data_IF_283772028614
#
_entry.id   IF_283772028614
#
_cell.length_a   1.000
_cell.length_b   1.000
_cell.length_c   1.000
_cell.angle_alpha   90.00
_cell.angle_beta   90.00
_cell.angle_gamma   90.00
#
_symmetry.space_group_name_H-M   'P 1'
#
loop_
_entity.id
_entity.type
_entity.pdbx_description
1 polymer ?
#
# COMPACT_ATOMS: atom_id res chain seq x y z
N UNK A 1 1.39 -9.98 -26.52
CA UNK A 1 1.29 -10.85 -25.59
C UNK A 1 0.29 -10.57 -25.28
N UNK A 2 -0.87 -10.63 -24.94
CA UNK A 2 -2.08 -10.47 -24.10
C UNK A 2 -2.02 -10.78 -22.73
N UNK A 3 -2.01 -10.13 -22.00
CA UNK A 3 -2.39 -9.82 -20.52
C UNK A 3 -3.45 -9.20 -19.71
N UNK A 4 -4.45 -9.18 -20.23
CA UNK A 4 -5.54 -8.38 -19.57
C UNK A 4 -5.71 -8.51 -18.26
N UNK A 5 -5.41 -8.11 -17.13
CA UNK A 5 -5.49 -8.47 -15.38
C UNK A 5 -6.95 -7.53 -15.67
N UNK A 6 -7.97 -8.49 -15.52
CA UNK A 6 -9.00 -7.58 -15.02
C UNK A 6 -8.82 -6.83 -13.82
N UNK A 7 -9.11 -5.81 -13.50
CA UNK A 7 -9.54 -5.12 -12.36
C UNK A 7 -10.65 -5.52 -11.67
N UNK A 8 -11.09 -6.35 -10.91
CA UNK A 8 -12.34 -7.14 -10.70
C UNK A 8 -12.65 -6.17 -9.90
N UNK A 9 -13.47 -4.60 -9.82
CA UNK A 9 -13.82 -4.07 -9.05
C UNK A 9 -14.86 -3.66 -9.94
N UNK A 10 -14.98 -3.33 -11.37
CA UNK A 10 -15.45 -2.29 -12.30
C UNK A 10 -17.47 -2.39 -11.75
N UNK A 11 -17.81 -3.35 -10.89
CA UNK A 11 -19.39 -3.65 -10.89
C UNK A 11 -19.90 -2.20 -9.89
N UNK A 12 -19.28 -1.85 -8.87
CA UNK A 12 -20.37 -1.08 -8.02
C UNK A 12 -19.17 0.25 -7.93
N UNK A 13 -17.98 0.78 -8.71
CA UNK A 13 -17.96 1.98 -8.43
C UNK A 13 -16.32 2.05 -7.30
N UNK A 14 -16.08 0.73 -6.90
CA UNK A 14 -14.88 0.67 -5.89
C UNK A 14 -13.39 0.38 -7.23
N UNK A 15 -12.40 1.06 -6.09
CA UNK A 15 -11.30 1.18 -6.87
C UNK A 15 -10.11 0.18 -5.96
N UNK A 16 -9.67 -0.78 -6.21
CA UNK A 16 -8.93 -1.57 -5.11
C UNK A 16 -7.59 -0.31 -5.11
N UNK A 17 -7.33 -0.22 -3.67
CA UNK A 17 -5.99 0.72 -3.16
C UNK A 17 -4.90 -0.27 -2.86
N UNK A 18 -4.90 -1.53 -2.93
CA UNK A 18 -4.22 -2.41 -3.00
C UNK A 18 -3.82 -3.85 -3.66
N UNK A 19 -3.19 -4.14 -4.40
CA UNK A 19 -3.21 -5.45 -4.84
C UNK A 19 -3.03 -7.04 -4.58
N UNK A 20 -2.36 -6.81 -3.24
CA UNK A 20 -2.29 -8.02 -2.41
C UNK A 20 -0.86 -8.22 -2.43
N UNK A 21 0.27 -7.89 -3.43
CA UNK A 21 0.92 -8.32 -3.84
C UNK A 21 2.66 -7.48 -3.67
N UNK A 22 2.27 -6.26 -3.82
CA UNK A 22 3.37 -4.99 -3.97
C UNK A 22 2.86 -3.71 -3.35
N UNK A 23 3.58 -2.96 -2.80
CA UNK A 23 3.31 -1.90 -2.12
C UNK A 23 3.22 -0.45 -3.22
N UNK A 24 2.71 -1.00 -4.38
CA UNK A 24 2.80 0.16 -5.30
C UNK A 24 1.32 0.85 -5.36
N UNK A 25 1.11 2.33 -5.83
CA UNK A 25 0.27 3.20 -5.08
C UNK A 25 0.20 3.65 -3.68
N UNK A 26 1.73 3.22 -3.05
CA UNK A 26 1.78 3.96 -1.88
C UNK A 26 3.01 4.20 -1.61
N UNK A 27 3.53 5.16 -0.83
CA UNK A 27 4.80 5.49 -0.78
C UNK A 27 4.47 6.58 1.27
N UNK A 28 5.53 6.51 1.98
CA UNK A 28 5.95 7.35 3.28
C UNK A 28 5.70 8.38 2.85
N UNK A 29 5.06 9.02 4.30
CA UNK A 29 4.27 10.39 4.01
C UNK A 29 5.57 11.42 3.57
N UNK A 30 5.62 12.66 2.98
CA UNK A 30 6.29 13.52 2.84
C UNK A 30 7.72 13.21 2.06
N UNK A 31 7.61 11.85 1.42
CA UNK A 31 8.68 11.41 0.53
C UNK A 31 8.49 10.42 -0.57
N UNK A 32 9.50 10.48 -0.97
CA UNK A 32 9.39 9.25 -2.18
C UNK A 32 9.67 7.85 -2.03
N UNK A 33 9.10 7.10 -2.12
CA UNK A 33 9.09 5.66 -1.96
C UNK A 33 8.65 5.22 -0.62
N UNK A 34 8.75 4.10 -0.40
CA UNK A 34 7.81 3.19 0.67
C UNK A 34 9.29 2.89 2.18
N UNK A 35 8.88 3.09 2.37
CA UNK A 35 9.63 2.64 4.07
C UNK A 35 9.80 1.35 3.86
N UNK A 36 11.59 1.02 4.50
CA UNK A 36 11.44 -0.60 4.04
C UNK A 36 11.48 -1.80 5.67
N UNK A 37 10.62 -1.37 6.44
CA UNK A 37 9.77 -1.88 7.35
C UNK A 37 8.32 -2.13 7.08
N UNK A 38 7.83 -1.63 5.61
CA UNK A 38 6.53 -1.87 5.45
C UNK A 38 6.85 -2.85 4.18
N UNK A 39 6.11 -4.33 4.28
CA UNK A 39 6.13 -5.58 3.79
C UNK A 39 4.73 -5.59 2.99
N UNK A 40 4.86 -6.47 2.23
CA UNK A 40 3.42 -7.60 2.06
C UNK A 40 3.72 -8.98 2.35
N UNK A 41 3.08 -9.16 2.97
CA UNK A 41 2.94 -10.69 4.09
C UNK A 41 1.76 -11.18 4.27
N UNK A 42 1.18 -12.37 3.62
CA UNK A 42 0.28 -13.07 3.32
C UNK A 42 -0.74 -12.33 2.74
N UNK A 43 -0.66 -11.37 1.86
CA UNK A 43 -1.78 -10.45 0.87
C UNK A 43 -2.08 -8.86 1.78
N UNK A 44 -1.07 -8.88 2.51
CA UNK A 44 -1.67 -7.94 4.03
C UNK A 44 -0.72 -6.54 3.51
N UNK A 45 -0.46 -5.66 3.27
CA UNK A 45 0.27 -4.65 3.80
C UNK A 45 0.76 -4.64 5.75
N UNK A 46 2.03 -4.79 5.61
CA UNK A 46 2.32 -5.31 7.25
C UNK A 46 3.67 -4.11 7.39
N UNK A 47 3.20 -3.38 8.98
CA UNK A 47 4.24 -2.84 9.15
C UNK A 47 5.16 -3.57 10.09
N UNK A 48 6.52 -3.94 9.98
CA UNK A 48 7.59 -4.73 10.82
C UNK A 48 7.91 -4.09 11.72
N UNK A 49 7.39 -4.23 13.16
CA UNK A 49 7.85 -3.77 14.02
C UNK A 49 9.12 -3.88 14.68
N UNK A 50 9.94 -5.15 14.38
CA UNK A 50 11.35 -5.47 14.74
C UNK A 50 12.22 -4.54 13.53
N UNK A 51 11.95 -4.48 12.80
CA UNK A 51 12.85 -3.81 11.54
C UNK A 51 12.94 -2.09 12.44
N UNK A 52 12.14 -1.63 12.56
CA UNK A 52 12.10 -0.38 13.77
C UNK A 52 13.08 0.10 14.62
N UNK A 53 13.80 -1.15 15.15
CA UNK A 53 14.55 -1.32 16.34
C UNK A 53 15.85 -1.41 15.44
N UNK A 54 16.23 -1.39 14.00
CA UNK A 54 17.36 -1.53 13.59
C UNK A 54 17.74 -0.28 13.20
N UNK A 55 19.37 -0.11 13.13
CA UNK A 55 19.50 1.29 12.56
C UNK A 55 18.79 2.51 12.16
N UNK A 56 18.74 3.38 11.99
CA UNK A 56 18.22 4.69 11.44
C UNK A 56 17.65 4.49 9.94
N UNK A 57 18.56 3.58 9.18
CA UNK A 57 18.20 3.63 7.83
C UNK A 57 17.05 2.46 7.46
N UNK A 58 16.50 1.83 8.44
CA UNK A 58 15.22 1.16 8.80
C UNK A 58 13.68 2.21 8.97
N UNK A 59 13.67 2.69 7.53
CA UNK A 59 12.49 3.74 8.11
C UNK A 59 11.10 3.00 7.77
N UNK A 60 10.25 2.91 8.92
CA UNK A 60 8.72 2.78 8.98
C UNK A 60 7.94 3.81 8.54
N UNK A 61 7.58 4.72 9.40
CA UNK A 61 6.84 6.07 8.92
C UNK A 61 5.37 5.98 8.40
N UNK A 62 4.63 6.74 8.58
CA UNK A 62 3.74 6.45 7.85
C UNK A 62 3.45 6.14 6.59
N UNK A 63 2.41 5.40 6.17
CA UNK A 63 2.36 5.56 4.49
C UNK A 63 0.92 6.03 3.95
N UNK A 64 0.84 6.60 2.82
CA UNK A 64 -0.31 7.08 2.10
C UNK A 64 -0.39 6.76 0.70
N UNK A 65 -1.39 7.45 0.32
CA UNK A 65 -1.85 6.50 -1.23
C UNK A 65 -0.98 7.46 -2.09
N UNK A 66 -0.50 7.28 -3.54
CA UNK A 66 -0.06 7.69 -4.56
C UNK A 66 -0.84 8.90 -4.73
N UNK A 67 -2.03 8.38 -5.04
CA UNK A 67 -3.31 9.18 -5.39
C UNK A 67 -4.20 9.73 -4.04
N UNK A 68 -4.55 10.81 -4.85
CA UNK A 68 -5.47 11.94 -3.68
C UNK A 68 -7.29 12.36 -3.99
N UNK A 69 -8.05 12.22 -2.58
CA UNK A 69 -8.92 11.85 -2.89
C UNK A 69 -9.91 12.66 -2.38
N UNK A 70 -10.57 13.54 -2.81
CA UNK A 70 -11.45 14.59 -1.59
C UNK A 70 -12.83 13.80 -1.27
N UNK A 71 -13.44 13.52 -2.07
CA UNK A 71 -15.59 12.71 -1.62
C UNK A 71 -14.62 11.45 -1.77
N UNK A 72 -14.80 10.39 -0.57
CA UNK A 72 -14.48 8.59 -0.81
C UNK A 72 -15.25 8.13 0.25
N UNK A 73 -15.87 6.80 0.33
CA UNK A 73 -15.88 6.02 1.07
C UNK A 73 -15.19 4.60 0.94
N UNK A 74 -13.93 5.22 2.23
CA UNK A 74 -13.32 3.80 1.95
C UNK A 74 -13.57 2.44 3.15
N UNK A 75 -13.36 1.56 2.57
CA UNK A 75 -13.07 0.08 2.98
C UNK A 75 -11.90 -0.21 3.35
N UNK A 76 -11.66 -1.00 4.17
CA UNK A 76 -10.33 -1.85 4.60
C UNK A 76 -10.91 -2.83 6.08
N UNK A 77 -10.01 -3.85 6.12
CA UNK A 77 -9.34 -4.79 6.79
C UNK A 77 -8.38 -4.96 7.67
N UNK A 78 -7.89 -5.24 8.97
CA UNK A 78 -6.47 -4.60 9.39
C UNK A 78 -6.34 -6.05 10.44
#
# INVERSE_FOLDING_TARGET
MQSSENNAAAADGWISLFDGKTTNGWHTYNKTGIGSAWKVVDGTLHLDAAAKKAPQSATGGDIVTDQEFEDFHLKLEW
#
